data_IF_793350849973
#
_entry.id   IF_793350849973
#
_cell.length_a   1.000
_cell.length_b   1.000
_cell.length_c   1.000
_cell.angle_alpha   90.00
_cell.angle_beta   90.00
_cell.angle_gamma   90.00
#
_symmetry.space_group_name_H-M   'P 1'
#
loop_
_entity.id
_entity.type
_entity.pdbx_description
1 polymer ?
#
# COMPACT_ATOMS: atom_id res chain seq x y z
N UNK A 1 34.27 22.19 77.80
CA UNK A 1 33.43 22.00 76.72
C UNK A 1 33.08 20.89 76.66
N UNK A 2 32.03 20.49 76.93
CA UNK A 2 30.63 19.23 77.46
C UNK A 2 30.85 18.17 76.16
N UNK A 3 31.14 16.81 76.52
CA UNK A 3 31.36 15.92 75.40
C UNK A 3 29.69 15.62 74.71
N UNK A 4 28.89 15.92 75.89
CA UNK A 4 27.42 16.20 75.08
C UNK A 4 26.72 16.94 74.22
N UNK A 5 27.27 18.21 73.74
CA UNK A 5 27.34 19.17 72.87
C UNK A 5 28.13 19.11 71.73
N UNK A 6 29.30 18.07 72.14
CA UNK A 6 29.96 17.73 70.77
C UNK A 6 29.83 15.97 70.38
N UNK A 7 28.99 15.34 70.91
CA UNK A 7 28.04 14.32 70.29
C UNK A 7 26.76 15.27 69.27
N UNK A 8 26.25 16.26 69.70
CA UNK A 8 24.67 16.56 68.91
C UNK A 8 25.55 16.83 67.41
N UNK A 9 26.72 17.54 67.69
CA UNK A 9 26.66 18.12 66.36
C UNK A 9 27.45 16.89 65.34
N UNK A 10 28.00 16.01 65.41
CA UNK A 10 28.94 15.12 64.92
C UNK A 10 27.64 14.39 64.51
N UNK A 11 26.21 13.85 65.09
CA UNK A 11 24.69 13.47 64.68
C UNK A 11 24.39 14.28 63.53
N UNK A 12 24.31 15.35 64.02
CA UNK A 12 23.56 16.51 62.72
C UNK A 12 24.35 16.52 61.28
N UNK A 13 25.51 16.90 61.78
CA UNK A 13 26.36 16.34 60.41
C UNK A 13 26.30 15.39 59.50
N UNK A 14 26.07 14.21 60.19
CA UNK A 14 25.73 12.39 59.49
C UNK A 14 24.36 12.65 58.92
N UNK A 15 23.37 13.10 59.31
CA UNK A 15 22.13 13.44 59.05
C UNK A 15 21.79 14.13 57.21
N UNK A 16 23.00 15.29 57.48
CA UNK A 16 23.09 16.90 56.72
C UNK A 16 23.38 15.64 55.34
N UNK A 17 24.72 15.03 55.59
CA UNK A 17 25.43 14.19 55.09
C UNK A 17 24.54 13.30 53.79
N UNK A 18 24.04 12.57 54.68
CA UNK A 18 23.18 11.26 54.05
C UNK A 18 22.10 12.03 53.17
N UNK A 19 21.74 13.21 53.72
CA UNK A 19 20.92 14.21 52.93
C UNK A 19 20.81 14.57 51.95
N UNK A 20 22.34 15.91 51.84
CA UNK A 20 22.85 15.84 50.50
C UNK A 20 23.49 14.52 49.53
N UNK A 21 23.95 13.37 50.22
CA UNK A 21 24.40 11.99 49.23
C UNK A 21 22.92 11.84 48.29
N UNK A 22 21.63 11.84 49.30
CA UNK A 22 20.58 11.15 48.85
C UNK A 22 19.84 12.45 47.41
N UNK A 23 19.96 13.79 48.01
CA UNK A 23 19.76 14.76 46.92
C UNK A 23 20.20 14.44 45.44
N UNK A 24 21.99 14.21 45.72
CA UNK A 24 22.93 14.01 44.52
C UNK A 24 22.41 12.97 43.82
N UNK A 25 22.09 11.82 44.13
CA UNK A 25 21.78 10.36 44.09
C UNK A 25 20.55 10.62 43.37
N UNK A 26 19.65 11.20 43.82
CA UNK A 26 18.35 11.81 42.92
C UNK A 26 18.62 13.01 41.54
N UNK A 27 19.23 13.78 41.54
CA UNK A 27 19.72 14.55 40.89
C UNK A 27 20.05 13.81 39.10
N UNK A 28 20.94 12.86 39.96
CA UNK A 28 21.81 11.90 38.71
C UNK A 28 20.87 10.93 37.58
N UNK A 29 19.82 10.52 39.04
CA UNK A 29 19.09 9.71 38.30
C UNK A 29 17.80 10.26 37.49
N UNK A 30 17.44 11.50 37.59
CA UNK A 30 17.01 12.52 37.04
C UNK A 30 17.60 12.72 35.81
N UNK A 31 18.64 13.07 35.45
CA UNK A 31 19.70 13.54 34.24
C UNK A 31 19.78 11.81 34.00
N UNK A 32 19.62 10.81 34.22
CA UNK A 32 19.94 9.43 33.70
C UNK A 32 18.55 9.21 32.53
N UNK A 33 17.50 9.57 33.86
CA UNK A 33 16.63 9.36 32.81
C UNK A 33 15.93 10.28 31.79
N UNK A 34 16.16 11.49 31.95
CA UNK A 34 16.13 12.48 30.89
C UNK A 34 17.22 12.19 29.54
N UNK A 35 18.46 11.73 29.68
CA UNK A 35 19.05 11.51 28.58
C UNK A 35 18.49 9.88 28.05
N UNK A 36 17.99 8.63 28.53
CA UNK A 36 17.34 7.31 28.16
C UNK A 36 15.88 8.08 27.28
N UNK A 37 15.58 9.13 27.61
CA UNK A 37 14.14 9.35 27.09
C UNK A 37 14.41 9.97 25.63
N UNK A 38 15.70 10.80 25.59
CA UNK A 38 16.08 11.19 24.32
C UNK A 38 16.65 10.96 23.68
N UNK A 39 17.44 9.84 23.96
CA UNK A 39 18.33 8.07 23.02
C UNK A 39 16.67 7.73 22.53
N UNK A 40 15.73 7.27 23.75
CA UNK A 40 14.97 6.31 23.19
C UNK A 40 13.90 7.32 21.69
N UNK A 41 13.78 8.63 22.25
CA UNK A 41 13.07 9.25 21.16
C UNK A 41 13.75 9.33 19.66
N UNK A 42 14.95 9.29 19.59
CA UNK A 42 16.04 9.79 18.41
C UNK A 42 16.07 8.19 18.31
N UNK A 43 15.96 6.81 18.74
CA UNK A 43 16.12 5.56 17.80
C UNK A 43 14.52 5.51 17.36
N UNK A 44 13.65 5.68 18.32
CA UNK A 44 12.15 6.11 17.32
C UNK A 44 12.16 6.27 16.17
N UNK A 45 12.79 7.77 15.77
CA UNK A 45 12.74 8.67 14.55
C UNK A 45 13.58 7.76 13.62
N UNK A 46 14.79 7.13 14.35
CA UNK A 46 15.30 6.47 13.31
C UNK A 46 14.61 5.24 12.67
N UNK A 47 14.25 4.75 13.75
CA UNK A 47 13.68 3.24 13.38
C UNK A 47 12.18 3.61 12.41
N UNK A 48 11.34 5.46 12.34
CA UNK A 48 10.09 5.71 11.96
C UNK A 48 10.74 5.85 10.56
N UNK A 49 12.13 6.51 10.25
CA UNK A 49 12.74 7.02 9.19
C UNK A 49 13.13 5.73 7.87
N UNK A 50 13.52 4.54 8.45
CA UNK A 50 14.19 3.35 8.14
C UNK A 50 12.64 2.88 7.69
N UNK A 51 11.82 2.73 8.27
CA UNK A 51 10.22 2.43 7.92
C UNK A 51 9.83 3.14 6.65
N UNK A 52 9.85 4.35 6.67
CA UNK A 52 9.41 5.19 5.60
C UNK A 52 9.82 4.88 4.37
N UNK A 53 11.10 4.65 4.34
CA UNK A 53 12.17 4.31 3.37
C UNK A 53 12.08 3.18 2.62
N UNK A 54 12.02 1.95 3.51
CA UNK A 54 11.27 1.03 2.91
C UNK A 54 10.04 0.47 2.32
N UNK A 55 8.84 1.20 2.67
CA UNK A 55 7.70 1.51 2.11
C UNK A 55 7.55 2.42 0.71
N UNK A 56 8.34 3.24 0.41
CA UNK A 56 8.82 4.48 -0.25
C UNK A 56 9.69 3.10 -1.47
N UNK A 57 10.27 2.49 -0.84
CA UNK A 57 11.02 1.53 -1.84
C UNK A 57 9.86 -0.09 -2.30
N UNK A 58 9.10 -0.11 -1.84
CA UNK A 58 7.93 -1.12 -1.93
C UNK A 58 7.10 -0.65 -2.86
N UNK A 59 6.30 0.85 -2.74
CA UNK A 59 5.82 1.33 -3.32
C UNK A 59 6.52 1.73 -4.91
N UNK A 60 7.39 1.95 -4.63
CA UNK A 60 8.57 2.30 -6.72
C UNK A 60 8.42 0.98 -6.99
N UNK A 61 8.61 0.03 -6.37
CA UNK A 61 8.36 -1.22 -7.15
C UNK A 61 6.90 -1.89 -7.27
N UNK A 62 6.15 -1.83 -6.34
CA UNK A 62 4.49 -2.11 -6.90
C UNK A 62 4.16 -1.24 -8.31
N UNK A 63 4.15 -0.27 -8.26
CA UNK A 63 3.77 0.97 -9.30
C UNK A 63 4.24 0.08 -11.48
N UNK A 64 5.66 -0.08 -11.47
CA UNK A 64 5.67 -0.92 -12.03
C UNK A 64 4.77 -2.11 -12.55
N UNK A 65 4.52 -2.66 -11.34
CA UNK A 65 4.04 -4.04 -11.71
C UNK A 65 2.57 -3.59 -11.85
N UNK A 66 1.90 -2.81 -11.25
CA UNK A 66 1.14 -2.53 -11.53
C UNK A 66 0.23 -2.11 -12.77
N UNK A 67 0.88 -1.54 -13.42
CA UNK A 67 1.11 -0.77 -14.69
C UNK A 67 1.34 -1.88 -15.78
N UNK A 68 2.41 -2.56 -15.71
CA UNK A 68 2.51 -3.54 -16.58
C UNK A 68 1.48 -5.09 -16.40
N UNK A 69 0.52 -4.86 -15.53
CA UNK A 69 -0.59 -5.45 -15.32
C UNK A 69 -1.49 -5.27 -15.76
N UNK A 70 -2.15 -4.05 -16.12
CA UNK A 70 -2.93 -2.94 -16.66
C UNK A 70 -2.44 -2.77 -17.89
N UNK A 71 -1.50 -3.02 -18.64
CA UNK A 71 -1.24 -3.42 -19.99
C UNK A 71 -1.66 -4.52 -20.86
N UNK A 72 -0.90 -5.20 -19.68
CA UNK A 72 -1.12 -6.75 -20.32
C UNK A 72 -2.74 -7.08 -20.16
N UNK A 73 -3.61 -6.64 -19.32
CA UNK A 73 -4.73 -6.91 -19.50
C UNK A 73 -5.42 -6.17 -20.37
N UNK A 74 -5.14 -4.82 -20.76
CA UNK A 74 -5.90 -4.35 -21.93
C UNK A 74 -5.53 -4.98 -22.96
N UNK A 75 -4.31 -5.62 -23.48
CA UNK A 75 -3.48 -6.76 -24.32
C UNK A 75 -4.45 -7.23 -24.59
N UNK A 76 -4.73 -8.27 -23.87
CA UNK A 76 -5.75 -9.34 -23.85
C UNK A 76 -7.22 -8.60 -24.10
N UNK A 77 -7.78 -7.72 -23.69
CA UNK A 77 -9.08 -6.92 -23.75
C UNK A 77 -9.29 -6.71 -25.88
N UNK A 78 -8.54 -5.94 -26.09
CA UNK A 78 -8.01 -5.70 -27.40
C UNK A 78 -8.10 -6.92 -28.49
N UNK A 79 -7.06 -8.14 -28.04
CA UNK A 79 -7.10 -9.80 -28.59
C UNK A 79 -8.62 -9.56 -28.97
N UNK A 80 -9.38 -9.81 -27.40
CA UNK A 80 -10.76 -10.53 -27.44
C UNK A 80 -11.40 -9.57 -28.24
N UNK A 81 -11.42 -8.43 -28.53
CA UNK A 81 -12.58 -7.69 -29.44
C UNK A 81 -12.19 -7.60 -30.56
N UNK A 82 -10.63 -7.74 -30.64
CA UNK A 82 -10.84 -7.67 -32.20
C UNK A 82 -11.14 -9.35 -32.85
N UNK A 83 -10.72 -10.34 -32.24
CA UNK A 83 -11.53 -11.66 -32.29
C UNK A 83 -12.87 -11.79 -32.70
N UNK A 84 -13.94 -10.77 -31.91
CA UNK A 84 -15.09 -10.58 -31.60
C UNK A 84 -15.68 -10.16 -33.44
N UNK A 85 -14.72 -9.14 -33.62
CA UNK A 85 -15.03 -8.17 -34.87
C UNK A 85 -14.53 -9.04 -35.97
N UNK A 86 -13.80 -9.92 -35.81
CA UNK A 86 -13.63 -11.26 -37.32
C UNK A 86 -14.61 -11.87 -37.38
N UNK A 87 -14.84 -12.80 -36.09
CA UNK A 87 -16.26 -13.39 -35.68
C UNK A 87 -17.78 -12.65 -36.86
N UNK A 88 -18.16 -12.14 -36.30
CA UNK A 88 -19.06 -10.69 -36.84
C UNK A 88 -18.74 -10.56 -38.63
N UNK A 89 -18.09 -9.95 -38.69
CA UNK A 89 -17.81 -9.50 -40.16
C UNK A 89 -18.05 -11.40 -41.13
N UNK A 90 -17.59 -12.32 -40.31
CA UNK A 90 -17.59 -13.58 -41.07
C UNK A 90 -18.90 -13.99 -41.23
N UNK A 91 -19.56 -13.97 -40.27
CA UNK A 91 -20.54 -14.40 -39.95
C UNK A 91 -21.81 -13.09 -40.89
N UNK A 92 -22.19 -11.86 -40.79
CA UNK A 92 -22.35 -10.87 -42.13
C UNK A 92 -21.89 -11.66 -43.17
N UNK A 93 -21.11 -12.02 -43.52
CA UNK A 93 -20.64 -12.47 -44.96
C UNK A 93 -21.12 -13.68 -45.64
N UNK A 94 -21.86 -14.42 -43.92
CA UNK A 94 -22.45 -15.68 -44.46
C UNK A 94 -24.44 -15.25 -44.72
N UNK A 95 -24.52 -14.57 -43.81
CA UNK A 95 -26.08 -13.88 -43.98
C UNK A 95 -26.18 -13.54 -44.90
N UNK A 96 -25.34 -12.60 -45.82
CA UNK A 96 -25.60 -12.35 -46.93
C UNK A 96 -25.13 -12.66 -48.23
N UNK A 97 -24.65 -13.86 -48.47
CA UNK A 97 -24.90 -15.28 -49.20
C UNK A 97 -26.24 -15.60 -48.55
N UNK A 98 -26.98 -16.26 -47.65
CA UNK A 98 -28.10 -16.59 -47.78
C UNK A 98 -29.02 -15.92 -48.21
N UNK A 99 -28.87 -14.32 -47.77
CA UNK A 99 -30.23 -13.58 -48.15
C UNK A 99 -29.81 -13.67 -49.77
N UNK A 100 -28.98 -13.95 -50.58
CA UNK A 100 -29.22 -13.51 -52.04
C UNK A 100 -29.36 -14.84 -52.60
N UNK A 101 -29.10 -16.55 -51.84
CA UNK A 101 -29.49 -17.44 -52.02
C UNK A 101 -30.94 -17.56 -52.30
N UNK A 102 -31.27 -16.71 -51.04
CA UNK A 102 -33.19 -16.97 -50.53
C UNK A 102 -33.61 -15.77 -51.92
N UNK A 103 -33.13 -14.61 -52.30
CA UNK A 103 -33.61 -13.72 -52.91
C UNK A 103 -33.52 -14.34 -55.09
N UNK A 104 -32.28 -15.27 -54.67
CA UNK A 104 -32.83 -16.03 -56.03
C UNK A 104 -33.52 -17.28 -55.89
N UNK A 105 -34.05 -17.94 -55.02
CA UNK A 105 -35.09 -18.73 -54.61
C UNK A 105 -36.67 -18.34 -55.32
N UNK A 106 -36.45 -16.88 -54.17
CA UNK A 106 -38.09 -15.96 -54.37
C UNK A 106 -38.27 -15.95 -55.99
N UNK A 107 -36.88 -15.38 -56.39
CA UNK A 107 -37.66 -14.65 -58.00
C UNK A 107 -37.82 -15.87 -58.82
N UNK A 108 -37.40 -16.83 -58.37
CA UNK A 108 -37.06 -18.03 -59.13
C UNK A 108 -38.83 -18.85 -59.27
N UNK A 109 -39.19 -18.75 -58.20
CA UNK A 109 -40.78 -19.34 -57.92
C UNK A 109 -41.82 -18.31 -58.05
N UNK A 110 -41.08 -16.62 -58.16
CA UNK A 110 -42.29 -15.76 -58.82
C UNK A 110 -42.36 -15.51 -60.34
N UNK A 111 -41.41 -16.37 -60.82
CA UNK A 111 -41.45 -16.79 -62.05
C UNK A 111 -42.08 -17.60 -62.86
N UNK A 112 -42.38 -18.43 -61.47
CA UNK A 112 -43.07 -20.06 -61.89
C UNK A 112 -44.82 -19.89 -61.87
N UNK A 113 -45.10 -18.84 -61.13
CA UNK A 113 -46.10 -18.72 -60.62
C UNK A 113 -47.12 -19.13 -61.88
N UNK A 114 -48.33 -19.33 -61.61
CA UNK A 114 -49.48 -19.14 -62.73
C UNK A 114 -49.99 -18.11 -62.49
N UNK A 115 -49.96 -17.19 -63.58
CA UNK A 115 -51.22 -16.52 -63.91
C UNK A 115 -52.31 -16.92 -62.91
N UNK A 116 -52.96 -16.64 -62.17
CA UNK A 116 -54.51 -16.99 -61.99
C UNK A 116 -55.47 -15.89 -62.73
N UNK A 117 -55.85 -16.93 -63.73
CA UNK A 117 -56.82 -15.82 -65.22
C UNK A 117 -57.89 -16.87 -64.92
#
# INVERSE_FOLDING_TARGET
>A
MDSETNRNWEAEWKVIKQELEVGEQVEDAHYILLMMRVTHREAEWERRGRRKEELDHQLKEARPTERNIKEMNMKKSMEGVQKEMRNARALQREIRKINNELEELYSSWERRRPENS
#
